data_IF_230391517402
#
_entry.id   IF_230391517402
#
_cell.length_a   1.000
_cell.length_b   1.000
_cell.length_c   1.000
_cell.angle_alpha   90.00
_cell.angle_beta   90.00
_cell.angle_gamma   90.00
#
_symmetry.space_group_name_H-M   'P 1'
#
loop_
_entity.id
_entity.type
_entity.pdbx_description
1 polymer ?
#
# COMPACT_ATOMS: atom_id res chain seq x y z
N UNK A 1 -9.89 6.35 -15.01
CA UNK A 1 -10.63 7.51 -14.59
C UNK A 1 -10.20 8.57 -15.45
N UNK A 2 -9.36 8.40 -16.33
CA UNK A 2 -9.36 9.90 -17.77
C UNK A 2 -10.34 9.66 -18.46
N UNK A 3 -10.22 8.72 -18.86
CA UNK A 3 -11.57 8.25 -19.54
C UNK A 3 -13.29 8.78 -19.65
N UNK A 4 -13.28 8.31 -18.29
CA UNK A 4 -14.46 8.75 -17.64
C UNK A 4 -14.68 10.32 -17.71
N UNK A 5 -13.33 11.26 -16.72
CA UNK A 5 -13.11 12.05 -16.99
C UNK A 5 -13.79 13.31 -18.21
N UNK A 6 -12.75 12.67 -19.04
CA UNK A 6 -13.25 13.47 -20.81
C UNK A 6 -14.94 13.03 -21.08
N UNK A 7 -15.25 11.92 -20.62
CA UNK A 7 -16.38 12.07 -21.16
C UNK A 7 -17.39 12.34 -20.50
N UNK A 8 -17.36 12.64 -19.31
CA UNK A 8 -18.50 13.20 -18.58
C UNK A 8 -18.11 14.60 -18.26
N UNK A 9 -17.65 15.03 -18.89
CA UNK A 9 -16.44 16.60 -18.67
C UNK A 9 -18.08 17.28 -18.99
N UNK A 10 -18.47 17.82 -19.94
CA UNK A 10 -19.79 18.83 -20.64
C UNK A 10 -20.91 18.44 -19.67
N UNK A 11 -21.48 17.14 -19.52
CA UNK A 11 -22.50 16.69 -18.70
C UNK A 11 -22.31 17.19 -17.52
N UNK A 12 -21.42 17.48 -16.63
CA UNK A 12 -20.79 17.64 -14.97
C UNK A 12 -20.81 19.39 -15.49
N UNK A 13 -20.50 20.12 -16.70
CA UNK A 13 -20.44 21.86 -16.67
C UNK A 13 -21.70 22.33 -16.66
N UNK A 14 -22.42 21.54 -17.67
CA UNK A 14 -23.67 21.83 -17.65
C UNK A 14 -24.72 21.39 -16.25
N UNK A 15 -24.36 20.46 -15.18
CA UNK A 15 -25.34 20.23 -14.63
C UNK A 15 -26.26 19.45 -14.91
N UNK A 16 -25.57 18.33 -15.75
CA UNK A 16 -27.11 17.05 -15.86
C UNK A 16 -26.79 16.33 -15.31
N UNK A 17 -24.93 16.11 -14.76
CA UNK A 17 -24.72 14.97 -14.45
C UNK A 17 -23.51 15.57 -13.14
N UNK A 18 -24.32 15.01 -11.93
CA UNK A 18 -22.85 14.93 -10.83
C UNK A 18 -21.67 13.67 -10.91
N UNK A 19 -20.71 13.44 -10.74
CA UNK A 19 -19.85 12.63 -10.43
C UNK A 19 -18.63 12.37 -9.47
N UNK A 20 -19.11 11.27 -8.61
CA UNK A 20 -18.03 11.21 -7.92
C UNK A 20 -17.28 10.61 -7.66
N UNK A 21 -16.00 10.44 -7.75
CA UNK A 21 -15.15 8.42 -7.94
C UNK A 21 -14.52 8.75 -6.34
N UNK A 22 -14.65 7.04 -6.04
CA UNK A 22 -14.08 6.29 -5.04
C UNK A 22 -12.62 5.61 -5.45
N UNK A 23 -11.67 5.70 -4.53
CA UNK A 23 -10.62 5.59 -4.92
C UNK A 23 -10.13 4.19 -3.91
N UNK A 24 -10.06 2.67 -4.49
CA UNK A 24 -9.41 1.80 -3.59
C UNK A 24 -8.30 2.02 -3.03
N UNK A 25 -7.45 3.18 -3.12
CA UNK A 25 -5.55 3.11 -3.15
C UNK A 25 -5.63 3.05 -1.13
N UNK A 26 -4.39 2.46 -0.84
CA UNK A 26 -3.81 2.88 0.33
C UNK A 26 -3.12 4.29 1.01
N UNK A 27 -2.60 4.71 -0.12
CA UNK A 27 -2.24 5.90 0.27
C UNK A 27 -3.08 6.98 0.04
N UNK A 28 -3.70 7.64 0.44
CA UNK A 28 -4.75 9.09 -0.01
C UNK A 28 -3.80 10.33 -0.88
N UNK A 29 -2.67 10.32 -0.40
CA UNK A 29 -1.90 10.86 -0.99
C UNK A 29 -1.02 11.27 -2.89
N UNK A 30 -1.32 9.40 -3.13
CA UNK A 30 -1.05 9.22 -3.98
C UNK A 30 -2.45 9.54 -4.64
N UNK A 31 -3.54 9.62 -4.48
CA UNK A 31 -5.35 9.88 -5.45
C UNK A 31 -5.12 10.81 -5.59
N UNK A 32 -5.01 12.24 -4.52
CA UNK A 32 -4.67 12.97 -4.45
C UNK A 32 -3.29 13.97 -5.73
N UNK A 33 -2.35 13.28 -5.56
CA UNK A 33 -0.92 13.33 -6.60
C UNK A 33 -1.79 13.37 -8.21
N UNK A 34 -2.45 11.71 -8.19
CA UNK A 34 -2.90 11.41 -9.28
C UNK A 34 -4.13 12.25 -10.25
N UNK A 35 -5.12 13.01 -9.64
CA UNK A 35 -6.04 13.18 -9.62
C UNK A 35 -5.45 15.12 -10.02
N UNK A 36 -4.62 15.63 -9.45
CA UNK A 36 -4.16 16.78 -9.96
C UNK A 36 -2.79 16.55 -11.33
N UNK A 37 -2.42 15.29 -11.34
CA UNK A 37 -1.48 15.04 -12.26
C UNK A 37 -2.73 15.28 -13.22
N UNK A 38 -3.79 14.30 -13.47
CA UNK A 38 -4.57 14.25 -14.48
C UNK A 38 -5.64 15.40 -14.55
N UNK A 39 -5.92 16.37 -14.16
CA UNK A 39 -6.74 17.36 -14.11
C UNK A 39 -7.93 16.88 -13.64
N UNK A 40 -8.22 16.08 -12.91
CA UNK A 40 -9.67 15.46 -12.59
C UNK A 40 -10.48 16.54 -11.53
N UNK A 41 -11.39 17.38 -11.92
CA UNK A 41 -11.77 18.51 -10.83
C UNK A 41 -12.97 17.91 -10.17
N UNK A 42 -13.36 16.19 -10.31
CA UNK A 42 -14.49 15.31 -9.69
C UNK A 42 -13.76 15.15 -7.85
N UNK A 43 -14.87 15.40 -6.99
CA UNK A 43 -14.76 14.65 -5.58
C UNK A 43 -14.26 13.64 -6.19
N UNK A 44 -13.42 12.97 -5.20
CA UNK A 44 -12.82 11.88 -5.23
C UNK A 44 -12.51 11.51 -3.56
N UNK A 45 -13.53 10.46 -3.52
CA UNK A 45 -13.69 9.94 -1.90
C UNK A 45 -12.83 8.56 -1.73
N UNK A 46 -11.76 8.56 -0.77
CA UNK A 46 -10.74 7.19 -0.23
C UNK A 46 -10.99 6.57 0.44
N UNK A 47 -11.47 4.74 0.00
CA UNK A 47 -11.98 4.07 0.33
C UNK A 47 -10.87 2.44 0.19
N UNK A 48 -9.59 2.93 1.57
CA UNK A 48 -8.60 2.25 1.22
C UNK A 48 -9.18 0.91 1.57
N UNK A 49 -10.64 0.81 2.42
CA UNK A 49 -11.21 -0.66 3.02
C UNK A 49 -12.57 -1.62 2.23
N UNK A 50 -11.97 -0.50 0.95
CA UNK A 50 -13.48 -1.10 0.18
C UNK A 50 -14.69 -1.77 0.63
N UNK A 51 -15.04 -0.28 1.07
CA UNK A 51 -16.40 -0.39 1.67
C UNK A 51 -17.84 -0.48 1.20
N UNK A 52 -16.96 -0.15 -0.17
CA UNK A 52 -18.24 -0.33 -1.59
C UNK A 52 -18.20 -1.89 -1.58
N UNK A 53 -18.17 -2.65 -1.27
CA UNK A 53 -17.87 -3.85 -1.42
C UNK A 53 -17.36 -4.12 -2.86
N UNK A 54 -16.87 -3.19 -3.41
CA UNK A 54 -16.31 -3.70 -4.55
C UNK A 54 -15.58 -4.53 -5.40
N UNK A 55 -16.36 -5.37 -6.12
CA UNK A 55 -14.97 -7.04 -6.36
C UNK A 55 -13.94 -6.56 -7.86
N UNK A 56 -14.38 -5.10 -8.19
CA UNK A 56 -13.51 -5.06 -9.40
C UNK A 56 -13.68 -3.45 -9.48
N UNK A 57 -12.70 -3.04 -10.35
CA UNK A 57 -12.54 -1.96 -10.55
C UNK A 57 -11.55 -2.17 -12.25
N UNK A 58 -12.17 -0.85 -13.06
CA UNK A 58 -12.76 0.19 -12.48
C UNK A 58 -14.43 -0.32 -12.66
N UNK A 59 -15.25 0.42 -11.54
CA UNK A 59 -17.00 0.00 -11.96
C UNK A 59 -17.31 1.18 -11.88
N UNK A 60 -18.48 1.55 -12.40
CA UNK A 60 -19.21 2.39 -12.54
C UNK A 60 -20.99 2.37 -12.84
N UNK A 61 -21.31 3.23 -11.29
CA UNK A 61 -22.93 2.66 -10.83
C UNK A 61 -23.25 4.33 -11.48
N UNK A 62 -24.66 3.91 -11.76
CA UNK A 62 -25.42 4.86 -12.33
C UNK A 62 -26.70 5.53 -10.96
N UNK A 63 -26.79 6.70 -10.25
CA UNK A 63 -27.72 6.93 -9.38
C UNK A 63 -28.50 7.72 -9.68
N UNK A 64 -30.05 7.85 -9.17
CA UNK A 64 -31.05 8.86 -9.96
C UNK A 64 -30.88 10.19 -9.07
N UNK A 65 -32.16 10.80 -9.47
CA UNK A 65 -32.25 12.14 -8.56
C UNK A 65 -32.88 11.27 -7.03
N UNK A 66 -33.28 10.09 -6.78
CA UNK A 66 -33.97 9.85 -5.95
C UNK A 66 -32.99 8.90 -5.10
N UNK A 67 -31.62 8.57 -5.01
CA UNK A 67 -30.69 7.51 -4.39
C UNK A 67 -30.71 6.12 -4.81
N UNK A 68 -31.55 6.03 -5.70
CA UNK A 68 -31.79 5.04 -6.29
C UNK A 68 -30.87 4.17 -7.34
N UNK A 69 -30.10 3.03 -7.14
CA UNK A 69 -29.16 2.39 -8.46
C UNK A 69 -29.74 2.02 -9.76
N UNK A 70 -30.04 3.19 -10.77
CA UNK A 70 -30.61 2.38 -11.82
C UNK A 70 -29.58 1.82 -12.96
N UNK A 71 -28.51 1.60 -12.98
CA UNK A 71 -27.77 0.89 -13.67
C UNK A 71 -26.29 0.46 -12.86
N UNK A 72 -25.21 -0.50 -13.49
CA UNK A 72 -24.16 -1.12 -12.73
C UNK A 72 -23.18 -1.58 -13.89
N UNK A 73 -22.04 -1.13 -13.69
CA UNK A 73 -21.24 -1.64 -14.66
C UNK A 73 -21.46 -1.40 -15.91
N UNK A 74 -21.60 0.49 -15.95
CA UNK A 74 -21.81 1.35 -16.90
C UNK A 74 -20.38 1.22 -17.68
N UNK A 75 -20.82 1.61 -19.04
CA UNK A 75 -19.32 1.91 -20.14
C UNK A 75 -19.46 3.42 -20.12
N UNK A 76 -18.22 3.88 -20.18
CA UNK A 76 -18.17 5.55 -21.12
C UNK A 76 -18.46 5.23 -22.43
N UNK A 77 -18.40 4.88 -22.97
CA UNK A 77 -18.95 4.49 -24.35
C UNK A 77 -20.50 4.48 -24.53
N UNK A 78 -20.80 3.26 -23.80
CA UNK A 78 -22.82 3.25 -23.29
C UNK A 78 -23.25 4.88 -22.39
N UNK A 79 -22.55 5.44 -21.88
CA UNK A 79 -23.26 6.79 -20.82
C UNK A 79 -24.54 7.26 -21.42
N UNK A 80 -24.48 7.49 -22.37
CA UNK A 80 -25.18 8.29 -23.19
C UNK A 80 -26.86 7.30 -23.07
N UNK A 81 -26.50 6.35 -23.70
CA UNK A 81 -27.59 5.22 -23.65
C UNK A 81 -28.50 4.87 -22.50
N UNK A 82 -27.12 5.05 -21.14
CA UNK A 82 -27.51 4.57 -19.69
C UNK A 82 -28.43 6.06 -19.41
N UNK A 83 -28.15 7.24 -19.77
CA UNK A 83 -29.04 8.37 -19.22
C UNK A 83 -30.13 8.39 -19.90
N UNK A 84 -30.65 7.93 -21.11
CA UNK A 84 -31.94 8.19 -21.62
C UNK A 84 -33.13 7.67 -20.68
N UNK A 85 -33.98 8.46 -20.65
CA UNK A 85 -35.11 8.50 -19.68
C UNK A 85 -34.83 8.99 -18.21
N UNK A 86 -33.58 9.02 -17.92
CA UNK A 86 -33.31 10.00 -16.41
C UNK A 86 -33.66 11.08 -16.28
N UNK A 87 -34.41 11.44 -15.34
CA UNK A 87 -34.87 12.98 -15.09
C UNK A 87 -33.48 13.75 -14.34
N UNK A 88 -32.72 14.45 -14.81
CA UNK A 88 -31.76 15.07 -14.52
C UNK A 88 -31.74 15.63 -12.81
N UNK A 89 -30.58 15.18 -12.04
CA UNK A 89 -30.51 15.51 -10.58
C UNK A 89 -30.71 17.01 -10.54
N UNK A 90 -31.60 17.18 -9.52
CA UNK A 90 -31.81 18.77 -9.17
C UNK A 90 -30.50 18.58 -8.25
N UNK A 91 -29.75 19.90 -8.44
CA UNK A 91 -28.21 20.03 -7.42
C UNK A 91 -28.65 19.52 -6.50
N UNK A 92 -27.34 18.51 -5.93
CA UNK A 92 -26.65 18.12 -4.53
C UNK A 92 -26.91 19.33 -3.37
N UNK A 93 -27.82 19.00 -2.24
CA UNK A 93 -28.08 20.39 -1.50
C UNK A 93 -26.62 20.19 -0.75
N UNK A 94 -25.71 21.11 -0.90
CA UNK A 94 -24.75 21.10 0.11
C UNK A 94 -24.73 21.69 1.38
N UNK A 95 -25.69 21.62 1.96
CA UNK A 95 -25.64 21.75 3.29
C UNK A 95 -24.72 21.36 4.30
N UNK A 96 -23.93 22.29 5.49
CA UNK A 96 -22.86 21.39 6.18
C UNK A 96 -23.30 19.94 6.50
N UNK A 97 -23.17 18.87 5.89
CA UNK A 97 -23.63 17.65 6.94
C UNK A 97 -22.46 17.63 7.90
N UNK A 98 -23.15 17.37 9.32
CA UNK A 98 -22.04 17.05 10.18
C UNK A 98 -20.81 15.86 9.73
N UNK A 99 -19.43 15.89 10.28
CA UNK A 99 -18.63 15.19 9.91
C UNK A 99 -18.67 13.75 9.51
N UNK A 100 -18.28 12.96 8.59
CA UNK A 100 -19.09 11.58 7.89
C UNK A 100 -19.33 10.65 8.99
N UNK A 101 -19.69 10.34 9.62
CA UNK A 101 -20.06 8.88 10.34
C UNK A 101 -20.06 8.12 9.41
N UNK A 102 -19.21 6.91 9.13
CA UNK A 102 -20.17 5.99 8.14
C UNK A 102 -21.75 5.53 8.81
N UNK A 103 -21.95 6.20 7.32
CA UNK A 103 -23.75 6.09 7.43
C UNK A 103 -23.88 4.31 7.73
N UNK A 104 -23.65 3.69 8.18
CA UNK A 104 -23.61 2.28 9.02
C UNK A 104 -23.73 2.33 10.54
N UNK A 105 -23.22 2.89 10.83
CA UNK A 105 -23.26 3.53 12.33
C UNK A 105 -24.69 4.10 12.98
N UNK A 106 -25.20 5.03 11.88
CA UNK A 106 -26.18 5.18 12.27
C UNK A 106 -27.65 4.17 12.15
N UNK A 107 -27.22 3.33 11.38
CA UNK A 107 -28.12 2.42 11.23
C UNK A 107 -28.11 1.27 12.34
N UNK A 108 -27.21 1.05 13.08
CA UNK A 108 -26.41 0.23 13.99
C UNK A 108 -27.28 1.00 15.64
N UNK A 109 -27.84 -0.60 15.83
CA UNK A 109 -28.30 0.02 17.42
C UNK A 109 -27.22 0.73 18.77
N UNK A 110 -27.49 1.34 19.38
CA UNK A 110 -26.19 1.51 20.54
C UNK A 110 -25.27 0.39 21.26
N UNK A 111 -26.36 -0.73 21.38
CA UNK A 111 -25.07 -2.18 22.02
C UNK A 111 -25.13 -2.95 20.61
N UNK A 112 -25.23 -2.39 19.17
CA UNK A 112 -24.93 -3.56 18.01
C UNK A 112 -23.59 -3.86 18.26
N UNK A 113 -23.10 -5.40 18.24
CA UNK A 113 -21.59 -5.48 18.12
C UNK A 113 -20.71 -5.45 17.22
N UNK A 114 -21.20 -4.91 16.09
CA UNK A 114 -20.86 -4.43 15.30
C UNK A 114 -20.18 -2.69 15.23
N UNK A 115 -20.88 -2.55 16.23
CA UNK A 115 -20.66 -0.79 16.11
C UNK A 115 -19.31 -0.59 16.38
N UNK A 116 -18.44 -0.95 17.78
CA UNK A 116 -16.51 -0.85 17.65
C UNK A 116 -16.12 -0.60 16.71
N UNK A 117 -16.79 -1.39 15.89
CA UNK A 117 -15.94 -1.64 14.29
C UNK A 117 -15.69 -0.83 13.71
N UNK A 118 -16.97 -0.53 13.26
CA UNK A 118 -17.64 1.09 12.15
C UNK A 118 -17.32 1.93 12.61
N UNK A 119 -16.75 1.96 14.06
CA UNK A 119 -16.46 3.27 14.68
C UNK A 119 -15.13 3.63 14.87
N UNK A 120 -14.10 2.39 14.70
CA UNK A 120 -12.84 1.96 14.43
C UNK A 120 -12.13 2.33 13.12
N UNK A 121 -13.68 1.93 11.93
CA UNK A 121 -13.15 2.41 10.69
C UNK A 121 -13.16 3.72 10.21
N UNK A 122 -14.18 4.38 10.89
CA UNK A 122 -14.62 5.77 10.91
C UNK A 122 -13.14 6.62 11.12
N UNK A 123 -12.62 5.90 12.59
CA UNK A 123 -11.69 7.14 13.16
C UNK A 123 -10.52 7.01 12.13
N UNK A 124 -10.06 5.62 11.71
CA UNK A 124 -9.29 5.32 10.41
C UNK A 124 -9.16 6.29 9.18
N UNK A 125 -10.26 6.42 8.64
CA UNK A 125 -10.80 7.33 7.16
C UNK A 125 -10.84 8.93 7.86
N UNK A 126 -11.41 9.25 9.34
CA UNK A 126 -11.94 10.84 9.02
C UNK A 126 -11.02 11.78 10.34
N UNK A 127 -10.16 10.94 10.75
CA UNK A 127 -9.59 11.40 12.38
C UNK A 127 -8.03 12.18 11.38
N UNK A 128 -7.59 12.00 9.92
CA UNK A 128 -6.59 12.68 9.72
C UNK A 128 -5.02 12.13 10.40
N UNK A 129 -5.45 11.19 11.80
CA UNK A 129 -4.03 10.82 12.20
C UNK A 129 -4.11 9.45 12.44
N UNK A 130 -2.62 8.70 12.53
CA UNK A 130 -2.55 7.37 12.59
C UNK A 130 -4.06 6.53 13.73
N UNK A 131 -4.06 5.31 13.17
CA UNK A 131 -5.22 4.77 13.55
C UNK A 131 -4.93 4.52 15.03
N UNK A 132 -5.67 4.63 16.25
CA UNK A 132 -5.12 4.19 18.10
C UNK A 132 -4.90 2.96 17.67
N UNK A 133 -3.86 2.35 19.15
CA UNK A 133 -3.83 1.14 19.00
C UNK A 133 -5.27 0.18 19.66
N UNK A 134 -6.08 1.32 20.40
CA UNK A 134 -7.33 0.41 20.27
C UNK A 134 -8.51 0.73 19.44
N UNK A 135 -7.70 1.21 18.24
CA UNK A 135 -8.37 0.88 16.63
C UNK A 135 -7.84 -0.46 16.39
N UNK A 136 -6.70 -0.74 16.32
CA UNK A 136 -6.33 -1.92 16.04
C UNK A 136 -6.72 -3.24 16.88
N UNK A 137 -6.30 -3.17 17.98
CA UNK A 137 -7.09 -4.19 18.92
C UNK A 137 -8.66 -4.49 18.64
N UNK A 138 -9.40 -3.73 18.06
CA UNK A 138 -10.89 -3.63 17.80
C UNK A 138 -10.59 -4.73 16.72
N UNK A 139 -10.32 -3.97 15.79
CA UNK A 139 -10.24 -4.69 14.06
C UNK A 139 -9.46 -5.75 14.41
N UNK A 140 -8.27 -6.22 15.50
CA UNK A 140 -7.71 -7.70 15.38
C UNK A 140 -8.96 -8.26 15.80
N UNK A 141 -9.50 -7.92 16.66
CA UNK A 141 -10.32 -9.05 17.56
C UNK A 141 -11.37 -9.83 16.99
N UNK A 142 -11.87 -8.58 16.10
CA UNK A 142 -13.41 -9.27 14.65
C UNK A 142 -12.16 -10.06 13.80
N UNK A 143 -11.18 -9.40 13.10
CA UNK A 143 -10.68 -10.27 12.22
C UNK A 143 -10.21 -11.94 13.04
N UNK A 144 -10.15 -12.10 14.09
CA UNK A 144 -9.56 -13.02 14.62
C UNK A 144 -10.66 -13.74 15.13
N UNK A 145 -12.19 -13.93 14.99
CA UNK A 145 -13.21 -14.31 15.39
C UNK A 145 -13.43 -15.62 14.80
N UNK A 146 -14.16 -16.53 15.04
CA UNK A 146 -14.83 -18.27 14.56
C UNK A 146 -15.19 -17.51 13.66
N UNK A 147 -16.37 -16.96 13.61
CA UNK A 147 -17.06 -15.73 12.52
C UNK A 147 -16.58 -15.03 11.70
N UNK A 148 -15.30 -14.62 11.70
CA UNK A 148 -14.65 -14.05 11.10
C UNK A 148 -15.34 -14.23 9.51
N UNK A 149 -15.25 -12.89 8.86
CA UNK A 149 -15.41 -12.32 7.31
C UNK A 149 -14.30 -12.25 6.76
N UNK A 150 -14.02 -12.57 5.55
CA UNK A 150 -12.79 -11.63 4.34
C UNK A 150 -12.37 -10.17 4.56
N UNK A 151 -13.51 -9.60 4.44
CA UNK A 151 -13.98 -8.50 4.35
C UNK A 151 -13.33 -7.87 6.51
N UNK A 152 -13.34 -8.21 6.80
CA UNK A 152 -13.20 -7.72 8.27
C UNK A 152 -12.08 -8.35 8.78
N UNK A 153 -11.12 -9.26 7.79
CA UNK A 153 -9.76 -9.42 7.42
C UNK A 153 -9.04 -8.16 7.07
N UNK A 154 -9.91 -8.43 5.82
CA UNK A 154 -8.79 -7.25 4.86
C UNK A 154 -8.77 -5.86 5.51
N UNK A 155 -10.00 -5.65 6.54
CA UNK A 155 -9.82 -4.11 6.83
C UNK A 155 -9.09 -3.98 8.41
N UNK A 156 -8.79 -4.94 8.87
CA UNK A 156 -7.37 -5.25 9.47
C UNK A 156 -6.32 -4.74 9.38
N UNK A 157 -6.20 -5.76 8.31
CA UNK A 157 -5.05 -5.22 7.30
C UNK A 157 -4.75 -4.19 6.91
N UNK A 158 -5.84 -3.33 6.46
CA UNK A 158 -5.68 -2.02 6.12
C UNK A 158 -5.33 -0.88 6.78
N UNK A 159 -6.00 -1.12 8.40
CA UNK A 159 -5.84 -0.21 9.42
C UNK A 159 -4.08 -0.65 9.65
N UNK A 160 -3.48 -1.61 9.96
CA UNK A 160 -2.27 -2.42 10.35
C UNK A 160 -1.32 -1.10 9.55
N UNK A 161 -1.46 -1.30 8.15
CA UNK A 161 -0.33 -0.75 6.62
C UNK A 161 -0.78 0.89 6.96
N UNK A 162 -1.72 1.53 7.31
CA UNK A 162 -2.22 2.73 8.16
C UNK A 162 -1.51 3.14 9.08
N UNK A 163 -1.36 2.28 9.71
CA UNK A 163 -0.62 2.74 11.24
C UNK A 163 0.90 2.57 11.06
N UNK A 164 1.36 1.31 10.21
CA UNK A 164 2.78 1.55 10.05
C UNK A 164 3.39 2.71 9.26
N UNK A 165 2.48 2.98 8.31
CA UNK A 165 2.79 4.26 7.32
C UNK A 165 2.60 5.32 8.12
N UNK A 166 2.29 5.78 8.54
CA UNK A 166 1.75 7.01 10.00
C UNK A 166 2.96 7.06 11.17
N UNK A 167 3.47 5.57 11.41
CA UNK A 167 4.63 5.93 12.54
C UNK A 167 6.00 5.68 11.72
N UNK A 168 6.06 6.18 10.54
CA UNK A 168 7.71 6.50 9.81
C UNK A 168 7.82 4.78 9.23
N UNK A 169 7.01 3.40 9.18
CA UNK A 169 7.23 2.37 8.83
C UNK A 169 8.14 1.61 9.78
N UNK A 170 7.80 1.91 11.15
CA UNK A 170 8.36 1.05 11.80
C UNK A 170 7.25 -0.01 12.82
N UNK A 171 8.13 -1.12 13.06
CA UNK A 171 7.33 -2.26 13.66
C UNK A 171 6.68 -3.04 13.14
N UNK A 172 5.84 -4.29 13.61
CA UNK A 172 5.45 -5.11 12.99
C UNK A 172 4.03 -5.31 12.28
N UNK A 173 3.42 -3.75 11.97
CA UNK A 173 2.41 -3.05 10.78
C UNK A 173 2.41 -4.37 9.86
N UNK A 174 3.23 -3.52 8.96
CA UNK A 174 3.23 -3.85 7.56
C UNK A 174 3.10 -5.53 7.21
N UNK A 175 4.04 -6.19 8.16
CA UNK A 175 4.05 -7.82 7.82
C UNK A 175 2.87 -7.83 8.46
N UNK A 176 1.72 -7.79 9.59
CA UNK A 176 0.36 -8.01 10.01
C UNK A 176 -0.52 -7.67 9.08
N UNK A 177 0.12 -6.02 8.08
CA UNK A 177 -0.76 -5.95 6.78
C UNK A 177 -1.20 -6.63 5.65
N UNK A 178 -0.10 -7.44 5.26
CA UNK A 178 0.46 -8.37 4.34
C UNK A 178 -0.25 -9.54 4.89
N UNK A 179 0.09 -10.07 6.01
CA UNK A 179 -0.85 -11.55 6.76
C UNK A 179 -2.38 -11.62 6.28
N UNK A 180 -2.84 -10.37 7.09
CA UNK A 180 -3.98 -10.20 6.83
C UNK A 180 -4.81 -10.24 5.76
N UNK A 181 -4.09 -9.70 4.49
CA UNK A 181 -4.46 -9.46 3.16
C UNK A 181 -4.45 -10.53 2.47
N UNK A 182 -3.50 -11.76 3.09
CA UNK A 182 -3.15 -13.16 2.61
C UNK A 182 -4.54 -13.54 2.98
N UNK A 183 -4.80 -14.01 4.30
CA UNK A 183 -5.99 -14.60 5.06
C UNK A 183 -7.24 -14.33 3.84
N UNK A 184 -7.74 -12.71 4.14
CA UNK A 184 -8.51 -12.52 3.55
C UNK A 184 -8.88 -13.03 2.20
N UNK A 185 -7.65 -12.92 1.58
CA UNK A 185 -8.02 -12.89 -0.19
C UNK A 185 -8.17 -15.10 0.03
N UNK A 186 -7.59 -15.63 0.53
CA UNK A 186 -7.48 -16.84 1.12
C UNK A 186 -9.05 -17.10 1.39
N UNK A 187 -9.92 -16.54 1.89
CA UNK A 187 -11.46 -16.36 2.48
C UNK A 187 -12.23 -16.40 1.05
N UNK A 188 -11.61 -15.64 0.41
CA UNK A 188 -12.80 -14.95 -1.23
C UNK A 188 -11.49 -14.32 -1.81
N UNK A 189 -11.20 -15.59 -2.83
CA UNK A 189 -10.50 -15.42 -4.11
C UNK A 189 -10.79 -15.06 -5.41
N UNK A 190 -12.24 -14.54 -5.06
CA UNK A 190 -12.69 -13.48 -6.27
C UNK A 190 -12.23 -12.21 -6.33
N UNK A 191 -11.75 -11.87 -5.13
CA UNK A 191 -11.62 -10.27 -4.66
C UNK A 191 -10.41 -9.40 -5.30
N UNK A 192 -11.22 -9.05 -6.38
CA UNK A 192 -9.93 -8.55 -6.93
C UNK A 192 -8.89 -7.00 -6.19
N UNK A 193 -9.62 -6.42 -5.91
CA UNK A 193 -9.19 -5.25 -5.22
C UNK A 193 -7.84 -5.32 -3.90
N UNK A 194 -8.33 -6.95 -3.33
CA UNK A 194 -7.59 -7.33 -1.99
C UNK A 194 -6.22 -8.20 -3.09
N UNK A 195 -6.77 -8.89 -4.01
CA UNK A 195 -5.42 -9.51 -4.97
C UNK A 195 -4.16 -8.14 -5.15
N UNK A 196 -5.07 -7.26 -5.82
CA UNK A 196 -4.00 -6.09 -5.95
C UNK A 196 -3.51 -5.40 -4.68
N UNK A 197 -3.85 -5.63 -3.50
CA UNK A 197 -3.48 -4.80 -2.57
C UNK A 197 -1.95 -5.60 -2.01
N UNK A 198 -1.99 -7.10 -2.29
CA UNK A 198 -1.18 -8.41 -2.14
C UNK A 198 0.21 -7.73 -3.10
N UNK A 199 -0.88 -8.20 -4.77
CA UNK A 199 0.55 -7.82 -5.16
C UNK A 199 1.40 -6.21 -6.06
N UNK A 200 0.38 -5.52 -5.24
CA UNK A 200 1.46 -4.17 -4.63
C UNK A 200 2.91 -4.63 -4.04
N UNK A 201 2.67 -5.30 -3.36
CA UNK A 201 3.89 -5.80 -2.02
C UNK A 201 4.46 -6.79 -2.89
N UNK A 202 3.76 -7.74 -3.85
CA UNK A 202 3.81 -9.04 -3.69
C UNK A 202 5.65 -8.86 -5.11
N UNK A 203 5.88 -10.13 -5.37
CA UNK A 203 6.85 -10.19 -6.11
C UNK A 203 6.20 -9.56 -7.49
N UNK A 204 7.19 -8.96 -8.28
CA UNK A 204 7.32 -8.46 -9.46
C UNK A 204 6.72 -9.22 -10.62
N UNK A 205 7.07 -10.44 -10.75
CA UNK A 205 6.51 -11.33 -11.83
C UNK A 205 4.65 -11.00 -11.86
N UNK A 206 4.47 -10.38 -10.85
CA UNK A 206 2.55 -11.29 -10.11
C UNK A 206 1.70 -9.55 -10.51
N UNK A 207 2.68 -8.62 -11.24
CA UNK A 207 2.37 -7.44 -11.56
C UNK A 207 2.17 -7.50 -13.11
N UNK A 208 0.98 -7.33 -13.49
CA UNK A 208 1.04 -7.44 -15.10
C UNK A 208 1.12 -6.44 -15.66
N UNK A 209 1.23 -5.26 -14.84
CA UNK A 209 1.82 -4.19 -16.19
C UNK A 209 2.48 -3.31 -14.24
N UNK A 210 3.08 -2.26 -14.96
CA UNK A 210 3.61 -1.05 -13.59
C UNK A 210 2.74 -0.73 -13.38
N UNK A 211 2.36 -0.77 -12.09
CA UNK A 211 1.19 -0.51 -11.48
C UNK A 211 1.25 1.20 -11.35
N UNK A 212 2.84 1.93 -10.86
CA UNK A 212 2.88 3.16 -10.26
C UNK A 212 4.18 3.68 -11.17
N UNK A 213 4.14 3.26 -12.02
CA UNK A 213 5.16 4.12 -13.33
C UNK A 213 5.46 5.54 -13.63
N UNK A 214 3.52 5.72 -13.34
CA UNK A 214 2.97 7.14 -13.63
C UNK A 214 3.85 8.06 -12.39
N UNK A 215 3.71 7.38 -10.76
CA UNK A 215 4.20 8.66 -10.00
C UNK A 215 5.34 9.08 -10.25
N UNK A 216 6.83 8.76 -10.79
CA UNK A 216 7.66 9.23 -11.28
C UNK A 216 7.73 10.50 -12.50
N UNK A 217 6.58 10.51 -13.05
CA UNK A 217 6.08 10.84 -14.09
C UNK A 217 5.11 12.52 -13.56
N UNK A 218 4.34 11.60 -12.55
CA UNK A 218 3.30 13.13 -12.05
C UNK A 218 4.13 14.06 -11.14
N UNK A 219 5.31 13.62 -10.37
CA UNK A 219 6.05 14.22 -9.30
C UNK A 219 6.66 15.23 -10.38
N UNK A 220 7.75 14.55 -11.54
CA UNK A 220 8.17 15.44 -12.29
C UNK A 220 7.19 16.51 -13.41
N UNK A 221 6.50 16.53 -13.73
CA UNK A 221 5.42 17.12 -13.86
C UNK A 221 5.51 18.22 -12.74
N UNK A 222 4.69 18.03 -11.46
CA UNK A 222 4.09 18.77 -10.82
C UNK A 222 4.87 19.66 -9.96
N UNK A 223 6.30 19.14 -9.51
CA UNK A 223 7.45 19.24 -9.54
C UNK A 223 8.98 19.47 -9.54
N UNK A 224 8.80 20.37 -10.43
CA UNK A 224 10.60 19.83 -11.22
C UNK A 224 11.48 20.23 -10.37
N UNK A 225 11.61 21.26 -9.40
CA UNK A 225 12.82 20.88 -8.28
C UNK A 225 12.16 20.46 -7.48
N UNK A 226 13.33 19.84 -7.11
CA UNK A 226 13.20 19.00 -6.00
C UNK A 226 13.34 20.01 -4.25
N UNK A 227 12.00 20.00 -3.92
CA UNK A 227 11.91 20.68 -2.54
C UNK A 227 13.32 20.55 -1.80
N UNK A 228 14.22 21.35 -1.66
CA UNK A 228 15.13 21.50 -0.79
C UNK A 228 15.72 21.08 0.67
N UNK A 229 13.98 20.71 0.68
CA UNK A 229 13.84 20.90 3.01
C UNK A 229 12.69 20.21 3.03
N UNK A 230 11.54 19.60 2.08
CA UNK A 230 10.70 18.89 2.58
C UNK A 230 10.41 17.50 2.73
N UNK A 231 10.04 17.08 3.85
CA UNK A 231 9.44 16.06 4.08
C UNK A 231 9.28 15.04 2.78
N UNK A 232 9.66 13.71 2.45
CA UNK A 232 9.56 13.41 1.42
C UNK A 232 8.20 12.95 1.18
N UNK A 233 7.17 13.55 0.74
CA UNK A 233 5.62 13.10 0.82
C UNK A 233 5.91 11.54 0.62
N UNK A 234 4.58 11.19 1.29
CA UNK A 234 4.43 9.85 1.64
C UNK A 234 3.09 9.03 0.24
N UNK A 235 3.36 10.14 -0.92
CA UNK A 235 3.24 9.71 -2.33
C UNK A 235 4.23 8.75 -3.22
N UNK A 236 5.79 8.84 -2.46
CA UNK A 236 6.99 8.31 -3.30
C UNK A 236 6.85 6.89 -2.81
N UNK A 237 7.44 6.11 -3.91
CA UNK A 237 7.21 4.46 -4.12
C UNK A 237 8.18 4.21 -3.06
N UNK A 238 8.19 2.97 -2.34
CA UNK A 238 9.11 2.13 -1.79
C UNK A 238 9.47 1.03 -3.24
N UNK A 239 10.81 0.61 -3.33
CA UNK A 239 11.24 -0.07 -4.55
C UNK A 239 11.03 -1.29 -4.75
N UNK A 240 10.07 -2.21 -3.93
CA UNK A 240 9.28 -2.42 -3.84
C UNK A 240 8.18 -2.74 -4.81
N UNK A 241 7.83 -1.34 -4.69
CA UNK A 241 6.56 -0.61 -5.27
C UNK A 241 6.85 0.01 -6.95
N UNK A 242 8.39 0.05 -7.04
CA UNK A 242 8.86 0.14 -8.50
C UNK A 242 8.46 -1.19 -9.19
N UNK A 243 7.55 -1.21 -9.64
CA UNK A 243 7.86 -2.29 -11.20
C UNK A 243 9.25 -2.03 -11.83
N UNK A 244 9.21 -2.88 -12.48
CA UNK A 244 10.00 -2.35 -13.94
C UNK A 244 9.38 -3.86 -14.64
N UNK A 245 9.02 -3.61 -16.23
CA UNK A 245 8.29 -4.38 -16.93
C UNK A 245 9.81 -5.69 -17.11
N UNK A 246 9.71 -6.52 -16.48
CA UNK A 246 10.88 -8.00 -16.30
C UNK A 246 10.26 -8.97 -17.14
N UNK A 247 10.97 -9.16 -18.90
CA UNK A 247 10.10 -9.80 -19.57
C UNK A 247 9.90 -10.92 -19.24
N UNK A 248 8.90 -11.86 -19.15
CA UNK A 248 8.59 -13.07 -19.20
C UNK A 248 9.25 -14.14 -18.93
N UNK A 249 9.33 -14.77 -17.65
CA UNK A 249 10.18 -15.72 -17.93
C UNK A 249 8.93 -17.04 -17.43
N UNK A 250 9.46 -18.28 -19.01
CA UNK A 250 8.03 -18.86 -18.82
C UNK A 250 8.59 -20.20 -17.99
N UNK A 251 8.91 -20.03 -16.67
CA UNK A 251 9.04 -21.56 -16.08
C UNK A 251 7.71 -21.12 -14.87
N UNK A 252 7.71 -22.29 -14.71
CA UNK A 252 6.38 -23.13 -14.01
C UNK A 252 6.25 -23.98 -13.39
N UNK A 253 5.71 -23.71 -11.46
CA UNK A 253 6.00 -24.46 -10.37
C UNK A 253 4.56 -24.66 -9.60
N UNK A 254 4.16 -25.13 -9.08
CA UNK A 254 2.57 -25.23 -8.26
C UNK A 254 3.34 -25.38 -6.60
N UNK A 255 2.20 -24.61 -6.01
CA UNK A 255 2.45 -24.68 -4.35
C UNK A 255 1.01 -24.54 -3.12
N UNK A 256 0.75 -24.57 -2.94
CA UNK A 256 -0.86 -24.07 -1.93
C UNK A 256 -0.25 -23.25 -0.49
N UNK A 257 -0.81 -22.32 -0.21
CA UNK A 257 -1.16 -21.74 0.99
C UNK A 257 -0.03 -20.89 2.06
N UNK A 258 0.02 -19.61 1.92
CA UNK A 258 0.92 -18.49 2.39
C UNK A 258 0.86 -18.03 3.80
N UNK A 259 2.28 -17.59 3.99
CA UNK A 259 1.98 -17.36 5.52
C UNK A 259 2.65 -16.17 5.32
N UNK A 260 2.61 -14.85 5.74
CA UNK A 260 3.74 -13.54 5.77
C UNK A 260 4.59 -13.68 7.08
N UNK A 261 5.98 -13.26 7.12
CA UNK A 261 6.82 -14.45 8.30
C UNK A 261 7.17 -13.11 8.65
N UNK A 262 7.93 -12.69 9.78
CA UNK A 262 8.17 -11.61 10.45
C UNK A 262 9.46 -12.19 11.75
N UNK A 263 10.40 -11.77 10.96
CA UNK A 263 11.68 -11.40 12.22
C UNK A 263 11.91 -9.75 12.63
N UNK A 264 12.22 -9.84 13.74
CA UNK A 264 12.51 -8.68 14.58
C UNK A 264 14.32 -9.12 14.55
N UNK A 265 15.08 -8.33 14.30
CA UNK A 265 16.49 -8.70 14.71
C UNK A 265 16.96 -7.46 15.24
N UNK A 266 17.46 -7.68 16.69
CA UNK A 266 17.40 -6.94 17.53
C UNK A 266 19.04 -6.78 17.81
N UNK A 267 19.59 -6.58 17.04
CA UNK A 267 20.67 -6.11 17.65
C UNK A 267 20.87 -3.98 17.86
N UNK A 268 22.17 -4.16 19.20
CA UNK A 268 21.85 -3.04 19.73
C UNK A 268 22.51 -1.73 19.35
N UNK A 269 22.59 -1.88 17.46
CA UNK A 269 22.87 -1.12 16.69
C UNK A 269 22.29 -0.90 15.37
N UNK A 270 21.37 -1.91 15.38
CA UNK A 270 20.10 -1.90 13.84
C UNK A 270 19.27 -3.20 14.14
N UNK A 271 18.08 -2.48 14.25
CA UNK A 271 16.85 -3.23 14.02
C UNK A 271 16.64 -3.28 12.83
N UNK A 272 16.42 -5.00 12.58
CA UNK A 272 16.42 -5.26 11.12
C UNK A 272 14.60 -6.04 10.92
N UNK A 273 13.98 -5.19 10.11
CA UNK A 273 12.60 -6.14 9.54
C UNK A 273 12.81 -6.53 8.51
N UNK A 274 12.33 -7.95 8.31
CA UNK A 274 12.25 -8.45 7.18
C UNK A 274 10.67 -8.78 6.84
N UNK A 275 9.89 -8.64 5.88
CA UNK A 275 8.60 -8.96 5.37
C UNK A 275 8.96 -9.84 4.43
N UNK A 276 8.70 -11.65 3.96
CA UNK A 276 8.48 -11.92 3.16
C UNK A 276 6.90 -11.72 2.58
N UNK A 277 6.68 -11.51 1.02
CA UNK A 277 5.58 -11.17 1.02
C UNK A 277 5.48 -12.49 -0.49
N UNK A 278 4.33 -13.56 -0.54
CA UNK A 278 3.98 -14.35 -1.65
C UNK A 278 3.46 -13.95 -2.52
N UNK A 279 3.27 -14.40 -4.20
CA UNK A 279 2.45 -14.52 -5.32
C UNK A 279 1.40 -14.89 -4.85
N UNK A 280 0.33 -13.74 -5.57
CA UNK A 280 -0.56 -14.98 -5.30
C UNK A 280 -1.44 -15.66 -6.14
N UNK A 281 -0.24 -15.55 -7.55
CA UNK A 281 -1.41 -17.14 -8.02
C UNK A 281 -0.51 -18.82 -7.57
N UNK A 282 -1.80 -19.15 -7.54
CA UNK A 282 -1.46 -20.57 -6.96
C UNK A 282 -0.04 -21.18 -7.38
N UNK A 283 0.32 -20.57 -8.80
CA UNK A 283 1.66 -21.71 -9.33
C UNK A 283 2.75 -20.56 -8.83
N UNK A 284 2.61 -19.61 -8.48
CA UNK A 284 3.71 -19.29 -8.12
C UNK A 284 4.73 -18.87 -6.84
N UNK A 285 5.93 -19.77 -7.04
CA UNK A 285 6.95 -19.84 -6.09
C UNK A 285 8.10 -18.54 -5.67
N UNK A 286 7.35 -17.52 -6.10
CA UNK A 286 8.42 -16.46 -6.56
C UNK A 286 7.99 -15.50 -4.65
N UNK A 287 8.91 -14.81 -4.34
CA UNK A 287 8.53 -14.35 -2.61
C UNK A 287 8.98 -13.04 -3.18
N UNK A 288 8.68 -12.06 -2.76
CA UNK A 288 9.47 -10.52 -2.41
C UNK A 288 9.75 -10.54 -1.01
N UNK A 289 11.12 -10.39 -1.23
CA UNK A 289 11.59 -10.24 0.60
C UNK A 289 11.96 -8.30 0.79
N UNK A 290 11.06 -7.56 1.36
CA UNK A 290 11.12 -6.40 2.17
C UNK A 290 11.99 -6.20 3.34
N UNK A 291 12.79 -5.62 3.27
CA UNK A 291 14.19 -5.64 3.90
C UNK A 291 13.96 -4.06 4.65
N UNK A 292 13.72 -3.78 5.93
CA UNK A 292 13.38 -2.27 6.40
C UNK A 292 14.39 -2.19 7.73
N UNK A 293 15.19 -1.16 7.80
CA UNK A 293 16.01 -1.17 8.97
C UNK A 293 15.37 -0.11 9.43
N UNK A 294 15.01 -0.03 10.61
CA UNK A 294 14.94 1.29 12.21
C UNK A 294 16.07 1.33 13.15
N UNK A 295 16.34 2.16 13.59
CA UNK A 295 16.59 2.72 14.56
C UNK A 295 18.39 2.52 15.07
N UNK A 296 19.16 3.23 14.38
CA UNK A 296 21.09 2.92 14.83
C UNK A 296 20.71 4.22 15.92
N UNK A 297 20.83 3.84 16.83
CA UNK A 297 21.08 5.06 18.28
C UNK A 297 21.79 6.27 17.64
N UNK A 298 20.55 7.49 18.13
CA UNK A 298 21.16 8.64 17.67
C UNK A 298 22.42 9.12 18.30
N UNK A 299 23.61 8.59 18.35
CA UNK A 299 24.65 9.20 18.01
C UNK A 299 25.10 10.68 18.85
N UNK A 300 24.50 11.03 19.49
CA UNK A 300 24.76 12.21 20.30
C UNK A 300 26.60 12.36 20.66
N UNK A 301 27.31 13.02 19.39
CA UNK A 301 28.99 13.36 19.73
C UNK A 301 28.57 14.82 20.34
N UNK A 302 29.32 15.17 21.28
CA UNK A 302 29.34 16.46 21.58
C UNK A 302 30.37 17.34 20.92
N UNK A 303 29.85 17.60 19.48
CA UNK A 303 30.85 18.94 18.33
C UNK A 303 30.30 18.01 17.49
N UNK A 304 29.26 19.40 16.85
CA UNK A 304 28.74 19.55 15.22
C UNK A 304 29.58 19.43 14.38
N UNK A 305 28.81 19.21 13.03
CA UNK A 305 28.95 19.75 11.65
C UNK A 305 27.99 19.06 10.66
N UNK A 306 27.70 19.75 9.83
CA UNK A 306 26.04 19.19 9.39
C UNK A 306 26.57 18.87 7.95
N UNK A 307 25.54 18.22 7.83
CA UNK A 307 25.07 17.32 6.60
C UNK A 307 25.42 17.75 4.80
N UNK A 308 25.96 17.12 4.31
CA UNK A 308 26.37 16.85 2.75
C UNK A 308 25.78 15.75 2.26
N UNK A 309 24.65 15.56 1.36
CA UNK A 309 23.60 14.43 0.27
C UNK A 309 24.62 14.78 -0.73
N UNK A 310 24.87 13.33 -1.12
CA UNK A 310 25.53 13.53 -2.71
C UNK A 310 25.44 12.37 -3.35
N UNK A 311 23.92 11.35 -3.50
CA UNK A 311 23.58 10.59 -3.76
C UNK A 311 23.23 10.51 -5.27
N UNK A 312 23.48 11.14 -6.22
CA UNK A 312 23.36 10.98 -7.77
C UNK A 312 23.53 9.91 -8.58
N UNK A 313 22.56 8.54 -7.90
CA UNK A 313 22.37 7.57 -8.90
C UNK A 313 22.08 6.03 -8.00
N UNK A 314 20.74 5.56 -7.81
CA UNK A 314 20.75 3.77 -7.95
C UNK A 314 21.40 3.52 -8.70
N UNK A 315 21.88 2.50 -8.49
CA UNK A 315 22.71 1.09 -9.49
C UNK A 315 21.87 -0.41 -9.11
N UNK A 316 20.90 -0.65 -10.22
CA UNK A 316 20.52 -1.72 -10.21
C UNK A 316 21.12 -2.89 -10.98
N UNK A 317 21.12 -3.52 -10.12
CA UNK A 317 21.64 -5.39 -10.44
C UNK A 317 21.12 -6.44 -10.76
N UNK A 318 20.50 -7.14 -12.00
CA UNK A 318 19.88 -8.01 -11.82
C UNK A 318 20.15 -9.20 -11.69
N UNK A 319 19.21 -10.06 -10.74
CA UNK A 319 20.27 -11.34 -10.34
C UNK A 319 18.87 -11.60 -9.12
N UNK A 320 17.90 -12.73 -8.48
CA UNK A 320 17.50 -12.60 -7.90
C UNK A 320 17.78 -12.17 -6.04
N UNK A 321 16.26 -11.18 -6.25
CA UNK A 321 16.64 -10.59 -4.98
C UNK A 321 17.68 -9.42 -4.48
N UNK A 322 17.28 -8.54 -4.47
CA UNK A 322 17.30 -7.62 -3.23
C UNK A 322 16.75 -6.41 -3.91
N UNK A 323 15.99 -5.08 -3.90
CA UNK A 323 15.47 -4.05 -3.39
C UNK A 323 15.62 -3.38 -2.06
N UNK A 324 16.63 -2.21 -1.82
CA UNK A 324 16.74 -1.66 -0.61
C UNK A 324 15.66 -0.77 -0.43
N UNK A 325 14.90 -0.75 1.17
CA UNK A 325 14.60 0.56 1.08
C UNK A 325 15.61 1.43 1.68
N UNK A 326 15.35 3.24 1.61
CA UNK A 326 15.58 3.79 2.40
C UNK A 326 14.71 4.32 3.20
N UNK A 327 14.78 4.67 4.40
CA UNK A 327 14.34 5.55 5.33
C UNK A 327 14.96 7.03 5.24
N UNK A 328 14.66 8.06 6.43
CA UNK A 328 15.18 8.99 6.34
C UNK A 328 16.43 8.90 7.93
N UNK A 329 17.84 9.00 7.06
CA UNK A 329 18.56 9.21 7.48
C UNK A 329 19.50 10.30 7.95
N UNK A 330 20.13 10.40 8.94
CA UNK A 330 20.99 11.69 9.53
C UNK A 330 22.76 11.66 9.22
N UNK A 331 22.85 10.60 8.73
CA UNK A 331 23.97 9.91 8.42
C UNK A 331 24.15 9.06 7.04
N UNK A 332 25.68 9.50 6.22
CA UNK A 332 26.13 8.47 4.85
C UNK A 332 26.58 7.53 5.47
N UNK A 333 25.22 6.36 4.95
CA UNK A 333 26.01 5.01 4.93
C UNK A 333 24.93 4.11 3.57
N UNK A 334 25.14 3.00 3.54
CA UNK A 334 24.98 2.48 2.47
C UNK A 334 24.55 0.49 2.42
N UNK A 335 23.71 0.21 2.49
CA UNK A 335 23.36 -1.09 2.73
C UNK A 335 23.24 -1.40 1.36
N UNK A 336 24.24 -2.47 1.53
CA UNK A 336 24.33 -3.63 -0.17
C UNK A 336 24.19 -5.13 0.46
N UNK A 337 22.87 -5.31 -0.15
CA UNK A 337 22.65 -6.60 0.10
C UNK A 337 22.63 -7.02 -1.21
N UNK A 338 24.04 -8.43 -0.75
CA UNK A 338 24.75 -8.93 -2.29
C UNK A 338 24.00 -10.64 -2.26
N UNK A 339 23.58 -10.89 -2.68
CA UNK A 339 23.31 -12.23 -2.82
C UNK A 339 24.09 -13.22 -3.37
N UNK A 340 24.67 -13.91 -2.87
CA UNK A 340 25.23 -15.08 -3.81
C UNK A 340 25.05 -16.14 -3.76
N UNK A 341 23.72 -16.08 -4.95
CA UNK A 341 22.65 -17.28 -5.50
C UNK A 341 23.32 -18.43 -6.16
N UNK A 342 23.19 -19.51 -6.50
CA UNK A 342 23.15 -20.49 -6.92
C UNK A 342 21.41 -20.84 -6.63
N UNK A 343 20.68 -21.35 -7.86
CA UNK A 343 19.36 -21.41 -8.20
C UNK A 343 18.44 -22.72 -7.34
N UNK A 344 18.49 -21.92 -6.00
CA UNK A 344 17.99 -23.00 -4.64
C UNK A 344 16.31 -22.19 -4.73
N UNK A 345 15.42 -23.09 -4.43
CA UNK A 345 13.95 -22.82 -4.24
C UNK A 345 13.53 -22.55 -3.16
N UNK A 346 13.14 -21.74 -2.63
CA UNK A 346 12.41 -21.07 -1.40
C UNK A 346 11.74 -22.43 -0.98
N UNK A 347 11.00 -23.47 -0.96
CA UNK A 347 10.23 -24.88 -0.62
C UNK A 347 11.45 -26.14 0.14
N UNK A 348 12.78 -25.97 -0.74
CA UNK A 348 13.57 -26.69 0.05
C UNK A 348 14.18 -26.36 1.60
N UNK A 349 14.34 -27.10 2.41
CA UNK A 349 14.44 -26.87 3.43
C UNK A 349 16.17 -26.36 3.64
N UNK A 350 16.70 -26.10 2.80
CA UNK A 350 18.13 -25.88 2.21
C UNK A 350 18.09 -23.99 2.82
N UNK A 351 19.02 -23.38 3.22
CA UNK A 351 19.35 -22.19 3.97
C UNK A 351 19.32 -21.50 2.63
N UNK A 352 18.70 -20.54 2.57
CA UNK A 352 19.31 -19.26 1.71
C UNK A 352 19.85 -18.11 1.96
N UNK A 353 21.31 -18.39 2.01
CA UNK A 353 22.42 -17.53 2.59
C UNK A 353 22.30 -15.88 1.71
N UNK A 354 21.63 -15.14 2.22
CA UNK A 354 21.96 -13.47 1.60
C UNK A 354 23.35 -13.25 2.72
N UNK A 355 24.25 -12.17 1.79
CA UNK A 355 24.94 -11.46 2.34
C UNK A 355 24.70 -10.07 2.77
N UNK A 356 24.36 -9.44 4.24
CA UNK A 356 24.16 -8.22 4.18
C UNK A 356 25.47 -7.32 4.86
N UNK A 357 25.51 -6.26 3.87
CA UNK A 357 26.88 -5.74 3.93
C UNK A 357 26.07 -3.96 4.02
N UNK A 358 26.49 -3.65 5.28
CA UNK A 358 26.56 -1.92 5.76
C UNK A 358 27.60 -1.70 5.99
N UNK A 359 28.00 -0.39 5.69
CA UNK A 359 28.92 0.64 6.72
C UNK A 359 28.36 2.02 7.05
N UNK A 360 28.61 2.73 7.86
CA UNK A 360 28.55 3.70 8.48
C UNK A 360 29.92 4.76 8.30
N UNK A 361 29.67 6.08 8.06
CA UNK A 361 30.43 6.67 7.90
C UNK A 361 30.54 7.36 9.89
N UNK A 362 31.57 7.16 10.15
CA UNK A 362 32.11 7.68 11.60
C UNK A 362 32.77 8.72 11.90
N UNK A 363 32.17 10.06 11.84
CA UNK A 363 32.92 11.45 12.03
C UNK A 363 34.15 11.37 11.97
N UNK A 364 34.78 10.09 13.29
CA UNK A 364 36.12 10.74 13.94
C UNK A 364 36.89 9.66 13.53
N UNK A 365 36.67 8.65 12.38
CA UNK A 365 37.26 7.63 11.97
C UNK A 365 37.36 7.05 11.03
N UNK A 366 37.71 5.63 10.19
CA UNK A 366 37.78 4.88 9.06
C UNK A 366 36.24 4.36 9.29
N UNK A 367 35.77 4.16 8.08
CA UNK A 367 34.44 3.45 7.92
C UNK A 367 33.70 2.49 8.53
N UNK A 368 32.82 1.88 9.71
CA UNK A 368 33.56 0.82 9.72
C UNK A 368 32.39 -0.42 9.20
N UNK A 369 32.51 -1.51 8.43
CA UNK A 369 32.47 -2.23 7.63
C UNK A 369 31.60 -3.15 8.87
N UNK A 370 30.56 -3.88 8.54
CA UNK A 370 29.95 -5.01 9.12
C UNK A 370 29.41 -5.88 7.50
N UNK A 371 30.03 -7.20 7.50
CA UNK A 371 29.50 -8.22 6.84
C UNK A 371 28.66 -9.45 7.71
N UNK A 372 27.61 -9.44 7.34
CA UNK A 372 26.62 -10.70 8.19
C UNK A 372 26.02 -11.38 7.05
N UNK A 373 26.44 -12.71 7.31
CA UNK A 373 25.51 -14.00 6.64
C UNK A 373 24.30 -14.03 7.49
N UNK A 374 23.21 -13.93 6.82
CA UNK A 374 22.04 -14.47 6.83
C UNK A 374 21.09 -15.23 6.32
N UNK A 375 20.55 -16.21 6.85
CA UNK A 375 19.98 -17.27 6.23
C UNK A 375 18.50 -16.14 6.64
N UNK A 376 17.71 -16.32 5.05
CA UNK A 376 16.49 -15.52 4.61
C UNK A 376 15.48 -16.49 5.16
N UNK A 377 15.48 -17.99 4.94
CA UNK A 377 14.95 -18.71 5.15
C UNK A 377 14.25 -18.94 6.74
N UNK A 378 15.38 -19.24 7.85
CA UNK A 378 15.50 -19.21 9.10
C UNK A 378 15.24 -17.78 9.23
N UNK A 379 15.13 -16.72 9.06
CA UNK A 379 14.99 -14.99 9.34
C UNK A 379 13.33 -15.12 9.18
N UNK A 380 12.81 -15.98 7.61
CA UNK A 380 11.62 -15.72 7.48
C UNK A 380 10.65 -17.06 8.82
N UNK A 381 11.41 -18.33 8.95
CA UNK A 381 10.64 -19.01 9.62
C UNK A 381 10.25 -19.07 11.25
N UNK A 382 11.39 -17.48 11.81
CA UNK A 382 11.15 -17.24 13.28
C UNK A 382 10.03 -16.03 13.26
#
# INVERSE_FOLDING_TARGET
MPVWHATTKDLVANGELAVVAIASEQHRERTALWADWQGIDWPILWDPFNLTGSFAIPNAILVDASGIVVATGVRADGLAAALEGLEPATAIDTREVPPPQLAQLDRLAPDDPERPLFEAISRCLWSGAAPTQADLETLRAVASGDERRGDQVFWSGVAERLAYDTAGGSGPGFARAIAAWHEAFALVPTQYIWRRRIQQYGPRLDQPYDFYAWIPEAVAAKFPTPASDASVPSFFLTPTELAHAARRADERIETPGGTALVTEWNDPFLAIEVVAVRGTAAESNTVCVHVALHDLMHWHEEGGSGIRDDSSNPVAIDGHVATVAEGPWSGSGTLRITQDLPSTRWEDDAPVPARLTYWFDVPSGEPRFFERWVDLKALARR
#
